data_IF_435080962021
#
_entry.id   IF_435080962021
#
_cell.length_a   1.000
_cell.length_b   1.000
_cell.length_c   1.000
_cell.angle_alpha   90.00
_cell.angle_beta   90.00
_cell.angle_gamma   90.00
#
_symmetry.space_group_name_H-M   'P 1'
#
loop_
_entity.id
_entity.type
_entity.pdbx_description
1 polymer ?
#
# COMPACT_ATOMS: atom_id res chain seq x y z
N UNK A 1 3.91 -9.13 22.68
CA UNK A 1 3.59 -8.60 21.45
C UNK A 1 3.96 -7.09 21.91
N UNK A 2 4.90 -6.27 21.44
CA UNK A 2 4.67 -4.95 21.96
C UNK A 2 3.91 -3.81 21.12
N UNK A 3 3.94 -2.55 21.47
CA UNK A 3 2.57 -1.58 20.98
C UNK A 3 3.06 -1.34 19.68
N UNK A 4 3.90 -1.61 18.85
CA UNK A 4 4.69 -1.36 17.65
C UNK A 4 4.15 -2.43 17.22
N UNK A 5 4.21 -3.68 17.28
CA UNK A 5 3.87 -5.25 16.91
C UNK A 5 2.68 -4.91 16.14
N UNK A 6 1.77 -4.42 17.30
CA UNK A 6 0.03 -4.70 17.21
C UNK A 6 -0.11 -3.10 16.29
N UNK A 7 0.16 -2.27 15.76
CA UNK A 7 -0.38 -1.68 15.06
C UNK A 7 0.64 -1.47 13.48
N UNK A 8 1.81 -2.34 13.50
CA UNK A 8 2.27 -1.79 12.29
C UNK A 8 1.43 -2.17 11.44
N UNK A 9 0.85 -2.95 10.95
CA UNK A 9 0.24 -4.16 10.01
C UNK A 9 -1.07 -2.79 9.61
N UNK A 10 -1.60 -2.20 10.76
CA UNK A 10 -2.32 -1.36 10.51
C UNK A 10 -2.14 0.13 9.37
N UNK A 11 -0.69 0.79 10.13
CA UNK A 11 -0.18 1.74 9.24
C UNK A 11 0.16 1.22 7.97
N UNK A 12 0.87 0.28 7.85
CA UNK A 12 1.42 -0.26 6.14
C UNK A 12 -0.41 -0.76 5.37
N UNK A 13 -1.22 -0.86 5.51
CA UNK A 13 -2.69 -0.99 5.05
C UNK A 13 -2.91 0.50 5.29
N UNK A 14 -2.81 1.37 6.42
CA UNK A 14 -2.98 2.99 5.92
C UNK A 14 -2.52 3.63 4.92
N UNK A 15 -1.54 3.28 4.46
CA UNK A 15 -0.03 3.66 3.24
C UNK A 15 -1.27 3.01 2.45
N UNK A 16 -1.26 1.83 2.16
CA UNK A 16 -1.75 1.29 0.79
C UNK A 16 -3.16 2.04 0.77
N UNK A 17 -4.18 2.14 1.19
CA UNK A 17 -5.34 2.96 0.91
C UNK A 17 -6.01 4.19 1.36
N UNK A 18 -4.98 5.43 1.40
CA UNK A 18 -5.03 6.62 2.04
C UNK A 18 -3.65 7.40 1.91
N UNK A 19 -2.61 7.18 1.48
CA UNK A 19 -1.24 7.09 1.44
C UNK A 19 -0.83 8.07 2.25
N UNK A 20 -1.08 7.80 4.00
CA UNK A 20 -0.26 8.25 5.03
C UNK A 20 0.66 7.85 5.44
N UNK A 21 2.04 8.21 5.02
CA UNK A 21 2.89 7.85 5.93
C UNK A 21 3.29 6.57 7.28
N UNK A 22 3.50 5.78 7.15
CA UNK A 22 2.75 4.40 8.20
C UNK A 22 4.00 5.55 9.45
N UNK A 23 5.63 5.57 9.21
CA UNK A 23 5.94 6.21 10.10
C UNK A 23 5.07 7.08 11.02
N UNK A 24 4.34 8.36 10.47
CA UNK A 24 3.61 8.90 10.83
C UNK A 24 2.60 8.89 11.28
N UNK A 25 2.09 7.74 10.98
CA UNK A 25 0.75 7.63 11.87
C UNK A 25 1.18 6.76 12.76
N UNK A 26 2.47 5.86 12.95
CA UNK A 26 2.58 5.36 14.23
C UNK A 26 2.98 6.75 15.44
N UNK A 27 3.90 7.45 14.75
CA UNK A 27 4.25 8.78 15.69
C UNK A 27 2.90 9.21 16.46
N UNK A 28 2.07 9.30 16.00
CA UNK A 28 0.51 10.33 16.00
C UNK A 28 0.01 8.94 17.29
N UNK A 29 -0.10 8.07 16.52
CA UNK A 29 -0.48 7.00 17.74
C UNK A 29 0.21 7.03 18.87
N UNK A 30 1.64 7.07 19.01
CA UNK A 30 2.29 6.78 20.10
C UNK A 30 1.56 8.02 20.44
N UNK A 31 2.07 8.97 20.27
CA UNK A 31 1.90 9.91 20.99
C UNK A 31 0.34 10.75 21.38
N UNK A 32 -0.61 10.63 20.92
CA UNK A 32 -1.84 10.62 21.23
C UNK A 32 -2.90 9.79 22.15
N UNK A 33 -2.15 8.24 22.35
CA UNK A 33 -2.55 7.41 23.10
C UNK A 33 -1.70 7.07 24.02
N UNK A 34 -0.54 7.72 24.62
CA UNK A 34 0.40 7.46 25.29
C UNK A 34 1.33 6.00 24.93
N UNK A 35 1.35 5.30 23.81
CA UNK A 35 1.60 4.04 23.99
C UNK A 35 0.28 3.07 24.26
N UNK A 36 -0.95 3.64 23.25
CA UNK A 36 -2.00 3.13 23.80
C UNK A 36 -2.23 2.29 25.10
N UNK A 37 -1.76 3.35 25.95
CA UNK A 37 -2.36 3.13 27.69
C UNK A 37 -3.23 4.17 27.89
N UNK A 38 -3.88 5.19 27.16
CA UNK A 38 -5.04 6.38 26.83
C UNK A 38 -5.93 6.04 25.63
N UNK A 39 -6.57 4.66 25.32
CA UNK A 39 -7.17 4.76 23.79
C UNK A 39 -8.53 4.18 24.10
N UNK A 40 -8.93 4.73 24.87
CA UNK A 40 -10.58 4.06 25.86
C UNK A 40 -11.48 3.70 24.30
N UNK A 41 -12.16 2.87 24.32
CA UNK A 41 -12.78 2.19 22.90
C UNK A 41 -12.00 2.25 21.44
N UNK A 42 -10.49 1.77 22.05
CA UNK A 42 -9.59 1.50 20.92
C UNK A 42 -9.39 2.76 19.92
N UNK A 43 -9.83 4.07 20.80
CA UNK A 43 -9.10 5.55 19.96
C UNK A 43 -7.88 5.89 19.99
N UNK A 44 -7.28 5.24 19.01
CA UNK A 44 -5.35 5.86 19.22
C UNK A 44 -5.41 7.30 19.14
N UNK A 45 -6.60 8.58 18.18
CA UNK A 45 -6.19 9.71 17.66
C UNK A 45 -7.17 10.78 18.45
N UNK A 46 -7.91 10.05 19.44
CA UNK A 46 -9.15 11.40 19.44
C UNK A 46 -10.01 12.04 18.85
N UNK A 47 -10.24 11.12 17.45
CA UNK A 47 -11.34 11.97 16.43
C UNK A 47 -12.62 11.82 17.36
N UNK A 48 -12.99 13.41 16.85
CA UNK A 48 -14.49 13.50 17.63
C UNK A 48 -15.46 12.92 16.60
N UNK A 49 -16.58 12.82 16.62
CA UNK A 49 -17.74 11.87 16.17
C UNK A 49 -18.61 12.74 15.86
N UNK A 50 -18.64 13.71 14.54
CA UNK A 50 -19.11 14.09 14.56
C UNK A 50 -20.98 14.29 14.01
N UNK A 51 -21.76 14.97 12.97
CA UNK A 51 -22.76 14.11 12.29
C UNK A 51 -22.90 13.82 11.51
N UNK A 52 -21.49 13.32 10.40
CA UNK A 52 -21.35 12.28 9.60
C UNK A 52 -20.71 11.02 9.91
N UNK A 53 -20.49 10.76 10.89
CA UNK A 53 -20.19 9.72 11.55
C UNK A 53 -21.10 8.72 12.17
N UNK A 54 -21.19 7.69 11.32
CA UNK A 54 -21.98 6.72 11.61
C UNK A 54 -21.66 5.58 12.33
N UNK A 55 -20.46 5.42 12.67
CA UNK A 55 -20.08 4.18 13.72
C UNK A 55 -19.97 4.57 14.86
N UNK A 56 -19.56 3.65 15.64
CA UNK A 56 -19.93 3.20 17.40
C UNK A 56 -19.15 4.69 18.07
N UNK A 57 -19.62 5.13 19.51
CA UNK A 57 -19.07 6.62 19.39
C UNK A 57 -19.73 6.63 21.35
N UNK A 58 -18.23 7.15 21.87
CA UNK A 58 -18.59 7.19 23.22
C UNK A 58 -18.38 8.85 23.84
N UNK A 59 -19.13 8.97 24.82
CA UNK A 59 -18.87 10.44 25.02
C UNK A 59 -17.80 10.27 26.63
N UNK A 60 -16.80 11.76 27.03
CA UNK A 60 -16.39 11.90 27.92
C UNK A 60 -16.06 13.04 27.97
N UNK A 61 -15.77 13.31 29.45
CA UNK A 61 -15.26 14.95 29.83
C UNK A 61 -14.15 15.30 28.94
N UNK A 62 -13.70 16.04 28.66
CA UNK A 62 -12.45 16.84 27.94
C UNK A 62 -12.54 18.25 28.57
N UNK A 63 -11.60 19.12 28.44
CA UNK A 63 -11.27 20.59 28.71
C UNK A 63 -11.18 21.21 27.28
N UNK A 64 -11.55 21.99 26.68
CA UNK A 64 -11.36 23.24 25.54
C UNK A 64 -11.37 24.64 26.18
N UNK A 65 -10.56 25.43 25.44
CA UNK A 65 -10.01 26.71 25.66
C UNK A 65 -10.51 27.77 24.47
N UNK A 66 -11.61 27.81 25.05
CA UNK A 66 -12.35 29.17 24.04
C UNK A 66 -12.28 30.11 24.14
N UNK A 67 -11.26 30.45 24.89
CA UNK A 67 -11.05 32.19 25.27
C UNK A 67 -9.39 31.75 26.26
N UNK A 68 -8.55 32.78 25.90
CA UNK A 68 -7.15 32.33 26.16
C UNK A 68 -7.33 32.59 27.90
N UNK A 69 -6.74 31.23 28.56
CA UNK A 69 -6.84 31.20 30.26
C UNK A 69 -7.92 30.71 30.79
N UNK A 70 -9.46 30.29 29.79
CA UNK A 70 -10.27 30.44 30.13
C UNK A 70 -10.47 28.40 29.96
N UNK A 71 -10.81 27.62 30.43
CA UNK A 71 -10.74 26.00 30.40
C UNK A 71 -12.34 26.68 30.84
N UNK A 72 -12.76 25.56 29.52
CA UNK A 72 -13.80 25.08 30.14
C UNK A 72 -14.51 23.13 30.14
N UNK A 73 -14.90 22.43 30.94
CA UNK A 73 -15.57 21.38 30.91
C UNK A 73 -16.39 21.24 30.36
N UNK A 74 -16.29 20.44 29.37
CA UNK A 74 -17.32 20.02 27.86
C UNK A 74 -17.71 18.49 27.94
N UNK A 75 -18.74 18.01 27.26
CA UNK A 75 -18.96 16.62 26.72
C UNK A 75 -18.80 16.70 25.60
N UNK A 76 -17.62 15.82 25.02
CA UNK A 76 -17.57 15.70 23.99
C UNK A 76 -17.65 14.18 23.38
N UNK A 77 -17.96 14.07 22.13
CA UNK A 77 -18.21 12.69 21.58
C UNK A 77 -17.28 12.31 20.46
N UNK A 78 -16.23 11.05 20.74
CA UNK A 78 -15.65 10.60 19.72
C UNK A 78 -16.11 9.41 19.25
N UNK A 79 -14.97 9.02 18.07
CA UNK A 79 -15.22 7.73 17.43
C UNK A 79 -14.66 6.46 18.70
N UNK A 80 -15.67 5.59 18.26
CA UNK A 80 -15.04 4.14 18.80
C UNK A 80 -14.94 3.09 18.16
N UNK A 81 -13.86 2.01 18.18
CA UNK A 81 -13.24 0.92 17.21
C UNK A 81 -13.52 -0.15 18.21
N UNK A 82 -13.14 -1.13 17.13
CA UNK A 82 -13.49 -2.71 17.44
C UNK A 82 -12.12 -3.41 17.49
N UNK A 83 -11.45 -2.33 17.36
CA UNK A 83 -9.60 -2.51 16.96
C UNK A 83 -9.00 -1.09 16.58
N UNK A 84 -7.53 -1.77 16.95
CA UNK A 84 -6.47 -0.44 17.08
C UNK A 84 -6.43 -0.11 15.64
N UNK A 85 -6.71 -1.44 15.03
CA UNK A 85 -6.61 -1.38 13.04
C UNK A 85 -7.63 -0.58 12.87
N UNK A 86 -8.87 -0.51 12.95
CA UNK A 86 -9.66 0.17 12.85
C UNK A 86 -9.93 1.51 12.86
N UNK A 87 -9.01 1.75 14.22
CA UNK A 87 -8.92 3.35 14.49
C UNK A 87 -7.76 3.79 13.54
N UNK A 88 -6.52 3.16 13.62
CA UNK A 88 -5.79 3.52 12.05
C UNK A 88 -5.88 3.51 11.17
N UNK A 89 -6.91 2.83 10.51
CA UNK A 89 -7.35 3.13 9.12
C UNK A 89 -8.76 4.24 9.06
N UNK A 90 -9.34 4.30 9.77
CA UNK A 90 -10.38 5.72 9.88
C UNK A 90 -9.62 7.12 10.17
N UNK A 91 -8.17 7.06 10.56
CA UNK A 91 -7.61 7.80 10.92
C UNK A 91 -6.83 8.52 9.51
N UNK A 92 -6.68 7.08 9.10
CA UNK A 92 -6.39 7.75 7.35
C UNK A 92 -6.98 7.37 6.50
N UNK A 93 -8.15 7.57 6.80
CA UNK A 93 -9.84 7.94 5.84
C UNK A 93 -9.78 9.61 6.22
N UNK A 94 -9.82 9.93 7.58
CA UNK A 94 -10.05 11.11 8.19
C UNK A 94 -9.24 11.95 7.69
N UNK A 95 -7.64 11.92 7.47
CA UNK A 95 -6.64 12.70 6.84
C UNK A 95 -6.56 13.31 5.29
N UNK A 96 -7.32 11.52 4.56
CA UNK A 96 -7.62 12.03 2.83
C UNK A 96 -8.68 12.96 2.51
N UNK A 97 -10.03 12.60 3.86
CA UNK A 97 -11.24 13.34 3.09
C UNK A 97 -11.03 15.02 3.82
N UNK A 98 -9.62 15.19 3.92
CA UNK A 98 -10.35 16.50 4.58
C UNK A 98 -9.23 17.38 3.95
N UNK A 99 -9.54 18.34 3.02
CA UNK A 99 -8.65 19.04 2.06
C UNK A 99 -7.67 19.74 2.43
N UNK A 100 -7.75 19.73 4.05
CA UNK A 100 -6.25 20.67 4.64
C UNK A 100 -5.15 19.94 4.96
N UNK A 101 -5.68 18.92 4.71
CA UNK A 101 -4.16 17.92 5.09
C UNK A 101 -3.66 17.07 3.35
N UNK A 102 -4.59 18.07 2.76
CA UNK A 102 -4.20 17.73 1.14
C UNK A 102 -2.26 17.40 0.89
N UNK A 103 -1.83 18.09 2.16
CA UNK A 103 -0.26 18.42 1.79
C UNK A 103 0.90 16.95 2.08
N UNK A 104 -0.14 16.35 3.01
CA UNK A 104 0.51 15.30 3.45
C UNK A 104 -0.05 13.87 2.74
N UNK A 105 -1.13 14.07 1.96
CA UNK A 105 -1.23 12.85 1.43
C UNK A 105 -0.63 12.34 -0.15
N UNK A 106 0.20 11.10 0.43
CA UNK A 106 1.52 11.20 -0.83
C UNK A 106 2.69 11.32 -0.25
N UNK A 107 2.80 12.53 0.50
CA UNK A 107 4.17 13.02 0.78
C UNK A 107 5.37 11.47 1.26
N UNK A 108 5.94 11.56 0.41
CA UNK A 108 6.92 10.35 0.67
C UNK A 108 8.50 10.56 2.17
N UNK A 109 8.64 11.73 2.01
CA UNK A 109 9.51 12.44 3.00
C UNK A 109 8.68 12.39 4.67
N UNK A 110 9.44 11.83 5.46
CA UNK A 110 8.84 11.63 7.10
C UNK A 110 8.65 13.16 7.43
N UNK A 111 9.84 13.87 7.26
CA UNK A 111 10.17 15.57 8.17
C UNK A 111 9.20 16.12 7.57
N UNK A 112 8.57 16.01 6.12
CA UNK A 112 8.12 17.26 5.25
C UNK A 112 6.68 16.59 5.88
N UNK A 113 6.05 15.96 5.77
CA UNK A 113 4.87 14.73 6.24
C UNK A 113 4.68 15.26 7.68
N UNK A 114 5.06 15.90 8.69
CA UNK A 114 5.57 16.38 10.41
C UNK A 114 5.25 17.40 10.23
N UNK A 115 6.07 18.54 9.04
CA UNK A 115 5.53 19.61 8.86
C UNK A 115 4.06 19.91 8.64
N UNK A 116 3.79 19.30 7.28
CA UNK A 116 2.93 19.44 6.69
C UNK A 116 1.29 19.29 7.77
N UNK A 117 1.50 17.98 8.12
CA UNK A 117 0.14 17.75 9.63
C UNK A 117 0.24 18.84 10.48
N UNK A 118 1.15 19.50 11.30
CA UNK A 118 1.80 20.63 12.04
C UNK A 118 1.16 21.89 11.71
N UNK A 119 1.79 22.38 9.85
CA UNK A 119 1.01 23.39 9.35
C UNK A 119 -0.80 23.42 9.02
N UNK A 120 -1.32 22.18 8.93
CA UNK A 120 -2.51 21.56 8.75
C UNK A 120 -3.58 22.28 9.96
N UNK A 121 -2.68 22.27 10.77
CA UNK A 121 -3.65 22.46 11.89
C UNK A 121 -3.93 21.54 12.23
N UNK A 122 -3.66 20.24 12.67
CA UNK A 122 -3.71 19.01 13.32
C UNK A 122 -3.73 19.23 14.96
N UNK A 123 -2.57 19.84 15.48
CA UNK A 123 -2.06 20.15 16.32
C UNK A 123 -1.71 21.69 16.73
N UNK A 124 -2.38 22.61 17.90
CA UNK A 124 -1.67 23.98 18.15
C UNK A 124 -0.38 24.00 18.86
N UNK A 125 -0.05 22.77 19.43
CA UNK A 125 1.78 22.72 19.99
C UNK A 125 2.26 23.38 18.83
N UNK A 126 3.63 24.17 19.20
CA UNK A 126 4.95 24.67 18.17
C UNK A 126 5.49 23.60 17.75
N UNK A 127 5.90 22.67 18.52
CA UNK A 127 6.66 21.54 18.64
C UNK A 127 6.40 20.52 18.19
N UNK A 128 4.85 20.23 17.58
CA UNK A 128 4.62 19.28 16.99
C UNK A 128 5.34 18.25 16.21
N UNK A 129 5.43 19.06 15.26
CA UNK A 129 6.30 18.39 14.36
C UNK A 129 7.86 17.89 14.75
N UNK A 130 8.63 18.90 15.43
CA UNK A 130 9.74 17.88 15.79
C UNK A 130 9.48 16.98 16.56
N UNK A 131 8.68 17.13 17.68
CA UNK A 131 8.14 15.83 18.62
C UNK A 131 7.73 14.49 18.00
N UNK A 132 7.27 15.00 16.52
CA UNK A 132 7.17 13.80 15.81
C UNK A 132 8.15 13.36 14.74
N UNK A 133 8.93 13.65 15.00
CA UNK A 133 10.31 13.67 14.07
C UNK A 133 11.39 13.04 15.08
N UNK A 134 10.95 13.32 16.32
CA UNK A 134 12.06 12.52 17.03
C UNK A 134 11.40 11.01 17.89
N UNK A 135 10.31 11.45 17.84
CA UNK A 135 9.61 10.04 17.90
C UNK A 135 9.68 8.80 16.67
N UNK A 136 9.88 9.29 15.62
CA UNK A 136 9.90 8.41 14.47
C UNK A 136 11.27 8.17 14.47
N UNK A 137 12.47 8.88 14.76
CA UNK A 137 13.81 8.79 14.76
C UNK A 137 14.25 7.33 15.88
N UNK A 138 13.66 8.23 17.09
CA UNK A 138 13.98 6.80 18.55
C UNK A 138 13.78 5.50 18.30
N UNK A 139 12.21 5.60 17.75
CA UNK A 139 11.92 4.02 17.36
C UNK A 139 11.96 3.50 16.07
N UNK A 140 12.68 4.26 14.93
CA UNK A 140 12.78 3.44 13.87
C UNK A 140 11.84 3.52 13.08
N UNK A 141 10.83 4.26 13.08
CA UNK A 141 9.94 4.44 11.87
C UNK A 141 9.95 4.48 10.59
N UNK A 142 11.26 5.27 10.27
CA UNK A 142 11.03 5.34 8.85
C UNK A 142 11.19 4.27 8.42
N UNK A 143 11.54 3.41 8.34
CA UNK A 143 12.09 1.99 7.96
C UNK A 143 10.51 1.17 7.63
N UNK A 144 9.35 1.44 8.41
CA UNK A 144 8.13 1.50 7.44
C UNK A 144 7.97 1.85 6.93
N UNK A 145 8.52 3.34 6.54
CA UNK A 145 7.73 3.97 5.08
C UNK A 145 9.04 3.29 3.90
N UNK A 146 10.18 2.73 4.31
CA UNK A 146 10.80 2.48 3.06
C UNK A 146 10.66 1.33 2.37
N UNK A 147 9.78 0.52 3.76
CA UNK A 147 9.15 -0.95 3.27
C UNK A 147 8.20 -0.87 2.18
N UNK A 148 6.57 0.00 2.97
CA UNK A 148 6.08 0.59 1.59
C UNK A 148 6.76 1.23 0.16
N UNK A 149 7.56 2.35 0.28
CA UNK A 149 8.22 2.69 -0.49
C UNK A 149 8.45 1.91 -1.73
N UNK A 150 9.49 1.20 -1.31
CA UNK A 150 10.30 0.34 -1.93
C UNK A 150 9.24 -0.99 -3.15
N UNK A 151 8.24 -1.05 -2.46
CA UNK A 151 7.42 -1.76 -2.63
C UNK A 151 6.35 -1.36 -3.77
N UNK A 152 5.83 0.17 -3.26
CA UNK A 152 5.05 0.73 -4.90
C UNK A 152 6.18 0.95 -6.11
N UNK A 153 7.22 1.51 -5.82
CA UNK A 153 8.41 1.57 -7.08
C UNK A 153 8.57 0.20 -7.46
N UNK A 154 8.56 -0.77 -6.94
CA UNK A 154 8.72 -2.30 -7.50
C UNK A 154 7.54 -2.39 -8.15
N UNK A 155 6.17 -2.34 -7.93
CA UNK A 155 5.35 -2.28 -8.52
C UNK A 155 4.79 -1.46 -9.59
N UNK A 156 5.17 -0.10 -9.52
CA UNK A 156 4.75 0.85 -10.65
C UNK A 156 6.03 0.23 -11.87
N UNK A 157 7.08 0.06 -11.65
CA UNK A 157 8.36 -0.43 -12.33
C UNK A 157 7.78 -1.74 -13.11
N UNK A 158 7.45 -2.66 -12.42
CA UNK A 158 6.59 -4.13 -12.94
C UNK A 158 5.38 -3.76 -14.51
N UNK A 159 4.86 -2.62 -13.69
CA UNK A 159 3.62 -2.23 -14.53
C UNK A 159 3.89 -1.30 -15.49
N UNK A 160 5.21 -0.84 -15.33
CA UNK A 160 5.56 0.07 -17.14
C UNK A 160 5.86 -1.36 -17.69
N UNK A 161 6.71 -1.98 -17.71
CA UNK A 161 7.31 -3.17 -18.21
C UNK A 161 6.55 -4.01 -18.82
N UNK A 162 5.20 -4.08 -17.65
CA UNK A 162 4.26 -4.74 -18.68
C UNK A 162 3.50 -4.07 -19.80
N UNK A 163 3.38 -2.80 -19.19
CA UNK A 163 2.76 -2.15 -20.61
C UNK A 163 3.44 -2.39 -21.75
N UNK A 164 4.56 -1.52 -21.58
CA UNK A 164 5.77 -2.12 -23.01
C UNK A 164 5.23 -3.60 -23.51
N UNK A 165 5.50 -4.34 -23.27
CA UNK A 165 5.30 -5.61 -23.61
C UNK A 165 4.26 -6.08 -23.84
N UNK A 166 2.92 -5.27 -23.73
CA UNK A 166 1.57 -5.57 -24.18
C UNK A 166 1.51 -4.96 -25.64
N UNK A 167 2.01 -3.27 -25.45
CA UNK A 167 1.95 -2.34 -26.70
C UNK A 167 3.21 -2.74 -28.08
N UNK A 168 3.86 -3.56 -27.36
CA UNK A 168 4.70 -4.10 -28.86
C UNK A 168 4.12 -5.20 -29.58
N UNK A 169 3.50 -5.88 -28.94
CA UNK A 169 2.77 -7.28 -29.48
C UNK A 169 1.68 -6.97 -29.57
N UNK A 170 0.59 -5.83 -29.77
CA UNK A 170 -0.50 -5.08 -29.86
C UNK A 170 -0.20 -4.39 -31.69
N UNK A 171 1.87 -3.96 -31.30
CA UNK A 171 1.53 -3.61 -32.74
C UNK A 171 2.05 -4.27 -33.71
N UNK A 172 2.52 -5.68 -32.80
CA UNK A 172 3.22 -6.81 -34.16
C UNK A 172 2.02 -7.02 -34.60
N UNK A 173 1.26 -7.52 -33.58
CA UNK A 173 -0.17 -8.24 -34.30
C UNK A 173 -1.00 -7.19 -35.36
N UNK A 174 -0.94 -5.92 -35.37
CA UNK A 174 -1.50 -5.26 -36.30
C UNK A 174 -0.63 -4.69 -37.58
N UNK A 175 0.44 -4.76 -37.33
CA UNK A 175 1.49 -5.44 -38.75
C UNK A 175 1.71 -6.59 -39.48
N UNK A 176 0.31 -7.57 -38.74
CA UNK A 176 0.54 -8.88 -39.43
C UNK A 176 1.95 -9.49 -39.40
N UNK A 177 2.44 -8.98 -38.56
CA UNK A 177 3.81 -10.00 -37.47
C UNK A 177 3.91 -10.90 -36.47
N UNK A 178 4.89 -11.56 -36.44
CA UNK A 178 5.12 -12.81 -35.22
C UNK A 178 6.45 -12.29 -34.59
N UNK A 179 7.11 -13.21 -33.57
CA UNK A 179 7.89 -13.14 -32.91
C UNK A 179 8.56 -14.73 -33.34
N UNK A 180 9.51 -14.71 -34.14
CA UNK A 180 10.26 -15.89 -33.64
C UNK A 180 11.44 -16.34 -32.91
N UNK A 181 11.62 -16.84 -32.04
CA UNK A 181 12.69 -16.88 -30.87
C UNK A 181 14.27 -17.08 -31.35
N UNK A 182 13.47 -18.42 -32.16
CA UNK A 182 14.70 -19.54 -32.09
C UNK A 182 14.96 -19.81 -33.66
N UNK A 183 14.39 -19.58 -34.73
CA UNK A 183 14.32 -19.42 -36.22
C UNK A 183 14.33 -20.94 -36.38
N UNK A 184 13.36 -21.64 -35.65
CA UNK A 184 12.50 -22.70 -35.79
C UNK A 184 10.81 -23.04 -36.11
N UNK A 185 10.72 -23.87 -37.27
CA UNK A 185 9.19 -23.84 -36.98
C UNK A 185 8.55 -22.36 -37.22
N UNK A 186 9.06 -21.27 -37.39
CA UNK A 186 8.23 -20.09 -37.71
C UNK A 186 7.79 -20.03 -36.07
N UNK A 187 6.81 -18.61 -36.14
CA UNK A 187 6.14 -17.80 -35.55
C UNK A 187 5.45 -18.98 -34.41
N UNK A 188 5.66 -19.13 -33.63
CA UNK A 188 4.97 -20.81 -32.71
C UNK A 188 4.29 -19.58 -30.91
N UNK A 189 3.34 -19.92 -30.60
CA UNK A 189 2.48 -20.19 -28.88
C UNK A 189 3.69 -19.55 -28.00
N UNK A 190 4.54 -20.11 -28.04
CA UNK A 190 5.43 -20.37 -27.47
C UNK A 190 6.88 -19.40 -27.29
N UNK A 191 6.83 -18.41 -28.56
CA UNK A 191 7.96 -17.71 -28.55
C UNK A 191 7.42 -16.43 -27.78
N UNK A 192 6.34 -15.81 -28.17
CA UNK A 192 6.06 -14.64 -27.30
C UNK A 192 5.82 -14.78 -25.97
N UNK A 193 5.83 -15.34 -24.76
CA UNK A 193 6.22 -15.47 -23.58
C UNK A 193 7.80 -15.84 -23.70
N UNK A 194 8.43 -16.64 -24.38
CA UNK A 194 9.95 -16.96 -24.12
C UNK A 194 10.84 -15.46 -24.42
N UNK A 195 10.30 -14.63 -25.96
CA UNK A 195 10.91 -13.76 -26.54
C UNK A 195 10.43 -12.37 -25.50
N UNK A 196 9.42 -12.21 -24.80
CA UNK A 196 8.77 -11.14 -23.62
C UNK A 196 9.93 -11.41 -21.82
N UNK A 197 9.79 -12.56 -21.91
CA UNK A 197 11.03 -13.31 -20.87
C UNK A 197 12.37 -12.66 -21.05
N UNK A 198 12.98 -12.74 -22.15
CA UNK A 198 14.33 -12.32 -22.11
C UNK A 198 14.57 -11.38 -22.36
N UNK A 199 13.74 -10.75 -23.69
CA UNK A 199 13.74 -8.74 -23.82
C UNK A 199 13.68 -8.08 -22.53
N UNK A 200 13.04 -8.12 -21.50
CA UNK A 200 11.89 -7.16 -20.96
C UNK A 200 12.44 -7.74 -19.64
N UNK A 201 12.72 -8.90 -19.06
CA UNK A 201 13.35 -9.19 -17.74
C UNK A 201 14.74 -9.71 -17.71
N UNK A 202 15.65 -10.28 -18.94
CA UNK A 202 16.58 -10.91 -19.23
C UNK A 202 16.41 -12.49 -18.69
N UNK A 203 15.34 -13.25 -18.48
CA UNK A 203 15.19 -14.70 -18.29
C UNK A 203 14.92 -15.40 -19.59
N UNK A 204 15.71 -16.74 -19.48
CA UNK A 204 15.64 -17.31 -20.60
C UNK A 204 14.40 -18.66 -19.64
N UNK A 205 13.12 -18.20 -20.95
CA UNK A 205 12.40 -19.26 -21.10
C UNK A 205 12.70 -20.43 -21.61
N UNK A 206 12.41 -21.96 -21.43
CA UNK A 206 12.58 -22.96 -22.56
C UNK A 206 11.63 -24.10 -22.48
N UNK A 207 11.72 -24.77 -23.16
CA UNK A 207 10.63 -25.56 -23.90
C UNK A 207 8.98 -25.47 -25.07
N UNK A 208 8.81 -26.18 -24.91
CA UNK A 208 7.28 -25.77 -25.56
C UNK A 208 6.03 -25.31 -24.77
N UNK A 209 5.35 -25.00 -25.41
CA UNK A 209 3.97 -24.02 -24.12
C UNK A 209 3.90 -24.77 -23.15
N UNK A 210 3.30 -25.85 -23.10
CA UNK A 210 3.73 -26.92 -21.97
C UNK A 210 4.62 -26.87 -20.98
N UNK A 211 5.33 -27.07 -21.44
CA UNK A 211 6.77 -26.97 -20.32
C UNK A 211 7.26 -25.60 -19.66
N UNK A 212 6.46 -24.22 -20.42
CA UNK A 212 6.67 -23.33 -19.94
C UNK A 212 5.95 -22.78 -18.48
N UNK A 213 5.44 -23.56 -17.66
CA UNK A 213 5.43 -23.51 -16.54
C UNK A 213 6.35 -24.05 -15.51
N UNK A 214 6.97 -25.16 -15.73
CA UNK A 214 8.06 -25.67 -15.23
C UNK A 214 9.47 -24.75 -15.40
N UNK A 215 9.72 -24.41 -16.48
CA UNK A 215 10.64 -23.26 -16.68
C UNK A 215 10.38 -21.94 -16.17
N UNK A 216 9.40 -21.24 -15.43
CA UNK A 216 8.92 -20.04 -15.62
C UNK A 216 9.25 -20.39 -13.45
N UNK A 217 9.08 -21.78 -13.38
CA UNK A 217 9.16 -21.81 -11.84
C UNK A 217 10.63 -22.16 -11.28
N UNK A 218 11.16 -22.98 -12.34
CA UNK A 218 12.56 -22.95 -12.29
C UNK A 218 13.44 -21.75 -12.01
N UNK A 219 13.44 -20.74 -12.62
CA UNK A 219 14.04 -19.01 -12.75
C UNK A 219 12.76 -18.21 -11.66
N UNK A 220 12.25 -19.11 -10.39
CA UNK A 220 11.94 -17.70 -9.48
C UNK A 220 10.36 -17.19 -10.18
N UNK A 221 9.84 -17.66 -10.73
CA UNK A 221 8.78 -17.14 -10.83
C UNK A 221 7.25 -17.84 -10.33
N UNK A 222 6.37 -17.11 -9.99
CA UNK A 222 5.66 -17.13 -9.30
C UNK A 222 4.29 -18.02 -10.48
N UNK A 223 4.27 -19.14 -10.16
CA UNK A 223 3.16 -19.99 -10.91
C UNK A 223 1.89 -20.65 -10.48
N UNK A 224 0.60 -20.04 -10.71
CA UNK A 224 -0.17 -20.94 -10.62
C UNK A 224 -0.80 -22.22 -11.28
N UNK A 225 -1.05 -23.23 -10.70
CA UNK A 225 -1.36 -24.53 -11.82
C UNK A 225 -2.87 -24.68 -11.06
N UNK A 226 -4.02 -25.09 -12.73
CA UNK A 226 -5.21 -25.47 -11.68
C UNK A 226 -5.37 -26.70 -11.38
N UNK A 227 -6.55 -26.85 -10.81
CA UNK A 227 -7.42 -26.07 -10.23
C UNK A 227 -6.75 -24.83 -9.08
N UNK A 228 -7.21 -23.26 -9.54
CA UNK A 228 -7.05 -22.25 -8.61
C UNK A 228 -7.52 -21.51 -8.30
N UNK A 229 -7.82 -20.73 -7.10
CA UNK A 229 -8.89 -19.41 -6.81
C UNK A 229 -7.86 -18.06 -7.08
N UNK A 230 -6.52 -18.60 -7.75
CA UNK A 230 -5.40 -16.78 -7.76
C UNK A 230 -6.53 -16.66 -9.26
N UNK A 231 -6.14 -15.19 -9.34
CA UNK A 231 -6.94 -14.12 -10.24
C UNK A 231 -5.59 -14.11 -11.12
N UNK A 232 -5.43 -14.34 -12.44
CA UNK A 232 -5.18 -13.32 -13.08
C UNK A 232 -4.42 -11.83 -12.88
N UNK A 233 -2.96 -11.79 -12.42
CA UNK A 233 -2.76 -10.05 -13.08
C UNK A 233 -2.53 -9.52 -14.57
N UNK A 234 -2.24 -8.18 -14.88
CA UNK A 234 -2.11 -7.36 -16.08
C UNK A 234 -0.93 -8.22 -16.14
N UNK A 235 -0.49 -8.48 -17.26
CA UNK A 235 0.80 -9.01 -17.57
C UNK A 235 1.05 -10.46 -17.39
N UNK A 236 0.33 -11.17 -16.78
CA UNK A 236 0.57 -12.79 -16.62
C UNK A 236 0.36 -13.44 -17.86
N UNK A 237 0.86 -14.18 -18.00
CA UNK A 237 0.82 -15.24 -18.89
C UNK A 237 0.58 -16.44 -18.59
N UNK A 238 -0.37 -16.67 -19.32
CA UNK A 238 -0.83 -18.17 -19.01
C UNK A 238 -0.42 -19.70 -20.48
N UNK A 239 -0.68 -20.72 -19.76
CA UNK A 239 -0.87 -22.24 -20.68
C UNK A 239 -1.92 -22.60 -20.46
N UNK A 240 -3.07 -22.99 -21.25
CA UNK A 240 -3.47 -23.90 -21.86
C UNK A 240 -3.20 -25.22 -22.53
N UNK A 241 -3.68 -26.36 -21.61
CA UNK A 241 -3.38 -27.42 -22.15
C UNK A 241 -4.80 -27.70 -23.33
N UNK A 242 -5.11 -28.01 -24.76
CA UNK A 242 -6.11 -28.20 -25.11
C UNK A 242 -6.10 -29.89 -25.41
N UNK A 243 -7.46 -30.34 -25.56
CA UNK A 243 -7.07 -31.84 -26.23
C UNK A 243 -7.01 -31.73 -27.72
N UNK A 244 -6.02 -32.86 -27.89
CA UNK A 244 -5.52 -33.27 -28.89
C UNK A 244 -4.25 -32.28 -29.46
N UNK A 245 -3.92 -31.15 -28.69
CA UNK A 245 -2.05 -30.77 -28.41
C UNK A 245 -1.52 -31.21 -27.81
N UNK A 246 -0.20 -32.01 -28.20
CA UNK A 246 0.61 -32.35 -27.23
C UNK A 246 1.41 -31.09 -26.72
N UNK A 247 1.73 -30.19 -27.14
CA UNK A 247 2.66 -29.21 -26.93
C UNK A 247 1.72 -28.04 -26.18
N UNK A 248 0.76 -27.87 -25.87
CA UNK A 248 0.02 -26.70 -25.34
C UNK A 248 -0.29 -25.63 -25.96
N UNK A 249 -0.97 -24.84 -25.63
CA UNK A 249 -0.89 -22.89 -25.94
C UNK A 249 -0.85 -22.20 -24.83
#
# INVERSE_FOLDING_TARGET
MTFLDKIKQGCLDGWAKYKILPSLTAAQAILESGWGKHAPHNALFGIKADSSWTGKSFDTKTQEEYQAGVVTDIVDRFRAYDSWTDSIIDHGKFLNDNPRYKAVVGETDYKKACHAIKDAGYATASGYAELLIQIIKENGLQFWDAEVLKSNKEEKMISSQCREVIEFFINLANAGMGVDKDSFAGWQCADVPCYAAKHWFGVDLWGNAIDLLDSAAAVGWEVHRMPTDANPLTGAFFVQSVPYHQFGH
#
